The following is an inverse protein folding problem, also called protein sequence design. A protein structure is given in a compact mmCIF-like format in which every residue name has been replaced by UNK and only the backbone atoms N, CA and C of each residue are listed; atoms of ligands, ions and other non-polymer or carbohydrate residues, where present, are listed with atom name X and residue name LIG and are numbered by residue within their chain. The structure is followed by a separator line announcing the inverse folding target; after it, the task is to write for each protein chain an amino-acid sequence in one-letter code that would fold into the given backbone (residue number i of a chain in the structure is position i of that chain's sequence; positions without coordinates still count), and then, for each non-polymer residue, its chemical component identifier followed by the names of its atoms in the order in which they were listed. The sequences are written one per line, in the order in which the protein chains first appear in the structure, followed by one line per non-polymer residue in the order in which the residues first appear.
data_IF_358265373252
#
_entry.id   IF_358265373252
#
_cell.length_a   1.000
_cell.length_b   1.000
_cell.length_c   1.000
_cell.angle_alpha   90.00
_cell.angle_beta   90.00
_cell.angle_gamma   90.00
#
_symmetry.space_group_name_H-M   'P 1'
#
loop_
_entity.id
_entity.type
_entity.pdbx_description
1 polymer ?
#
# COMPACT_ATOMS: atom_id res chain seq x y z
N UNK A 1 -13.82 0.36 -16.46
CA UNK A 1 -13.34 -0.19 -15.66
C UNK A 1 -13.99 -0.58 -13.95
N UNK A 2 -14.94 -1.18 -13.76
CA UNK A 2 -15.47 -0.52 -12.11
C UNK A 2 -14.55 -1.77 -11.51
N UNK A 3 -13.51 -0.86 -10.62
CA UNK A 3 -12.65 -1.90 -10.05
C UNK A 3 -13.47 -2.62 -8.41
N UNK A 4 -14.86 -3.64 -8.29
CA UNK A 4 -15.67 -3.79 -7.90
C UNK A 4 -14.57 -4.96 -6.41
N UNK A 5 -13.98 -4.27 -5.53
CA UNK A 5 -13.60 -4.78 -4.39
C UNK A 5 -14.58 -5.95 -3.40
N UNK A 6 -14.06 -6.68 -4.03
CA UNK A 6 -14.78 -8.12 -3.99
C UNK A 6 -14.49 -8.46 -2.03
N UNK A 7 -15.25 -8.39 -1.34
CA UNK A 7 -15.20 -8.72 0.00
C UNK A 7 -14.01 -10.31 0.71
N UNK A 8 -13.74 -10.00 1.32
CA UNK A 8 -13.03 -11.22 2.27
C UNK A 8 -13.59 -12.33 2.56
N UNK A 9 -15.16 -12.14 3.16
CA UNK A 9 -15.94 -13.05 3.25
C UNK A 9 -16.24 -14.13 2.08
N UNK A 10 -16.47 -13.15 0.95
CA UNK A 10 -16.97 -13.96 -0.65
C UNK A 10 -15.40 -14.93 -1.30
N UNK A 11 -14.25 -14.60 -0.89
CA UNK A 11 -13.23 -15.20 -1.11
C UNK A 11 -12.92 -16.31 -0.19
N UNK A 12 -13.58 -16.31 0.71
CA UNK A 12 -13.22 -17.30 1.85
C UNK A 12 -14.48 -18.13 1.94
N UNK A 13 -15.59 -17.86 1.52
CA UNK A 13 -16.71 -18.75 1.03
C UNK A 13 -16.49 -19.60 0.07
N UNK A 14 -15.37 -19.25 -1.25
CA UNK A 14 -15.49 -19.45 -2.98
C UNK A 14 -14.16 -20.60 -1.86
N UNK A 15 -13.37 -20.69 -1.20
CA UNK A 15 -11.98 -21.26 -0.84
C UNK A 15 -12.68 -22.36 0.06
N UNK A 16 -13.96 -21.70 0.82
CA UNK A 16 -14.19 -23.36 1.29
C UNK A 16 -15.32 -24.10 0.67
N UNK A 17 -16.06 -23.61 -0.23
CA UNK A 17 -16.47 -24.63 -1.32
C UNK A 17 -15.64 -25.30 -2.27
N UNK A 18 -14.31 -24.81 -2.32
CA UNK A 18 -13.30 -25.34 -2.98
C UNK A 18 -12.62 -26.40 -2.57
N UNK A 19 -12.38 -26.27 -0.95
CA UNK A 19 -11.97 -27.10 -0.34
C UNK A 19 -13.34 -28.19 0.31
N UNK A 20 -13.90 -28.16 -0.10
CA UNK A 20 -15.25 -29.25 0.14
C UNK A 20 -15.57 -29.92 -0.85
N UNK A 21 -14.66 -29.54 -1.87
CA UNK A 21 -14.83 -30.63 -3.19
C UNK A 21 -15.84 -30.10 -4.30
N UNK A 22 -16.37 -28.79 -4.15
CA UNK A 22 -17.31 -28.40 -4.88
C UNK A 22 -16.01 -28.01 -6.34
N UNK A 23 -17.10 -28.44 -7.80
CA UNK A 23 -16.43 -27.94 -8.93
C UNK A 23 -16.17 -26.33 -9.22
N UNK A 24 -14.73 -26.08 -10.08
CA UNK A 24 -15.21 -24.71 -9.69
C UNK A 24 -15.78 -23.80 -10.88
N UNK A 25 -16.23 -24.50 -11.26
CA UNK A 25 -17.56 -24.04 -12.56
C UNK A 25 -18.60 -23.43 -11.59
N UNK A 26 -19.08 -24.07 -10.70
CA UNK A 26 -20.71 -24.03 -9.77
C UNK A 26 -20.54 -23.36 -8.85
N UNK A 27 -19.05 -23.00 -8.70
CA UNK A 27 -18.32 -21.80 -7.74
C UNK A 27 -18.35 -20.50 -8.23
N UNK A 28 -17.69 -20.17 -9.36
CA UNK A 28 -17.61 -19.37 -10.30
C UNK A 28 -19.27 -18.45 -10.97
N UNK A 29 -19.88 -19.65 -11.15
CA UNK A 29 -21.54 -19.46 -11.65
C UNK A 29 -22.48 -18.35 -10.19
N UNK A 30 -21.81 -19.36 -9.11
CA UNK A 30 -22.47 -18.96 -7.72
C UNK A 30 -22.58 -17.89 -7.07
N UNK A 31 -21.16 -17.55 -7.39
CA UNK A 31 -20.60 -16.23 -6.62
C UNK A 31 -20.63 -15.06 -7.59
N UNK A 32 -20.73 -15.67 -9.15
CA UNK A 32 -20.30 -14.03 -9.76
C UNK A 32 -18.79 -13.86 -9.90
N UNK A 33 -17.73 -14.55 -10.10
CA UNK A 33 -16.50 -14.48 -10.07
C UNK A 33 -16.01 -15.66 -10.97
N UNK A 34 -15.31 -14.76 -11.35
CA UNK A 34 -14.01 -15.60 -12.63
C UNK A 34 -13.30 -16.63 -11.87
N UNK A 35 -13.24 -17.73 -13.34
CA UNK A 35 -11.99 -18.39 -11.70
C UNK A 35 -10.49 -18.49 -11.78
N UNK A 36 -10.06 -17.08 -12.55
CA UNK A 36 -8.77 -16.76 -12.79
C UNK A 36 -8.63 -15.91 -11.26
N UNK A 37 -9.53 -15.63 -10.48
CA UNK A 37 -9.88 -14.75 -9.31
C UNK A 37 -9.85 -16.06 -7.81
N UNK A 38 -10.64 -17.07 -8.37
CA UNK A 38 -10.00 -18.11 -7.38
C UNK A 38 -8.99 -18.92 -7.25
N UNK A 39 -8.29 -18.97 -8.55
CA UNK A 39 -6.97 -19.33 -8.37
C UNK A 39 -5.89 -18.65 -7.55
N UNK A 40 -6.08 -16.94 -7.63
CA UNK A 40 -4.96 -16.59 -7.21
C UNK A 40 -5.50 -16.17 -5.71
N UNK A 41 -6.15 -16.27 -5.45
CA UNK A 41 -6.73 -16.24 -4.17
C UNK A 41 -6.39 -17.53 -2.98
N UNK A 42 -6.14 -18.79 -3.98
CA UNK A 42 -5.69 -19.79 -2.89
C UNK A 42 -4.35 -19.33 -3.66
N UNK A 43 -3.55 -19.03 -4.15
CA UNK A 43 -2.19 -18.45 -4.33
C UNK A 43 -1.84 -17.92 -2.80
N UNK A 44 -2.39 -16.78 -2.97
CA UNK A 44 -2.09 -15.49 -1.68
C UNK A 44 -2.41 -16.44 -1.00
N UNK A 45 -3.49 -17.37 -0.39
CA UNK A 45 -3.78 -17.78 1.45
C UNK A 45 -2.75 -19.06 1.13
N UNK A 46 -1.91 -19.13 0.21
CA UNK A 46 -0.67 -20.44 0.56
C UNK A 46 0.20 -19.91 0.15
N UNK A 47 0.60 -18.54 0.24
CA UNK A 47 1.81 -17.46 0.22
C UNK A 47 2.14 -16.99 1.70
N UNK A 48 0.99 -16.98 1.86
CA UNK A 48 0.43 -15.56 3.21
C UNK A 48 -0.58 -15.79 4.33
N UNK A 49 -0.91 -17.28 4.29
CA UNK A 49 -2.38 -17.78 4.89
C UNK A 49 -3.15 -17.00 5.42
N UNK A 50 -3.90 -15.53 4.41
CA UNK A 50 -4.62 -14.85 4.53
C UNK A 50 -5.13 -14.42 3.31
N UNK A 51 -6.56 -14.47 3.05
CA UNK A 51 -7.10 -13.72 1.34
C UNK A 51 -7.05 -12.35 1.23
N UNK A 52 -6.97 -12.02 2.53
CA UNK A 52 -7.05 -10.46 2.49
C UNK A 52 -5.85 -10.11 1.26
N UNK A 53 -5.58 -9.02 0.42
CA UNK A 53 -4.41 -8.54 -0.55
C UNK A 53 -3.35 -8.73 0.61
N UNK A 54 -2.19 -8.75 0.14
CA UNK A 54 -0.72 -8.59 0.68
C UNK A 54 -0.94 -6.95 0.52
N UNK A 55 -0.04 -6.10 1.62
CA UNK A 55 0.12 -4.59 0.86
C UNK A 55 0.80 -4.96 -0.38
N UNK A 56 0.61 -3.71 -1.07
CA UNK A 56 1.13 -3.76 -2.64
C UNK A 56 2.72 -3.50 -1.92
N UNK A 57 3.75 -4.40 -2.61
CA UNK A 57 5.06 -3.92 -2.84
C UNK A 57 5.08 -2.18 -2.98
N UNK A 58 6.19 -1.48 -2.06
CA UNK A 58 6.45 -0.61 -1.86
C UNK A 58 7.05 -0.27 -3.51
N UNK A 59 6.00 -0.23 -4.59
CA UNK A 59 6.88 0.33 -5.99
C UNK A 59 6.35 1.90 -5.79
N UNK A 60 7.56 2.39 -5.49
CA UNK A 60 8.16 3.91 -5.79
C UNK A 60 9.38 3.80 -5.57
N UNK A 61 9.77 5.17 -5.75
CA UNK A 61 11.20 6.34 -5.11
C UNK A 61 10.98 5.53 -3.61
N UNK A 62 12.07 5.31 -2.65
CA UNK A 62 12.24 5.21 -1.19
C UNK A 62 11.63 6.36 -1.01
N UNK A 63 11.08 7.37 -0.14
CA UNK A 63 10.24 9.00 -0.15
C UNK A 63 11.90 9.09 0.73
N UNK A 64 12.55 10.20 0.59
CA UNK A 64 13.42 10.58 1.08
C UNK A 64 13.31 11.04 2.58
N UNK A 65 11.98 11.53 2.42
CA UNK A 65 11.29 12.17 3.54
C UNK A 65 11.08 11.00 4.59
N UNK A 66 11.70 10.64 5.48
CA UNK A 66 11.02 9.63 6.24
C UNK A 66 10.61 10.97 7.57
N UNK A 67 9.80 9.86 8.94
CA UNK A 67 8.85 10.69 9.58
C UNK A 67 9.57 11.42 10.87
N UNK A 68 10.98 11.08 10.88
CA UNK A 68 12.38 11.35 11.61
C UNK A 68 12.51 12.78 11.20
N UNK A 69 12.21 12.70 9.65
CA UNK A 69 12.72 14.27 9.38
C UNK A 69 11.33 15.01 9.39
N UNK A 70 10.49 14.52 8.81
CA UNK A 70 9.06 14.98 9.08
C UNK A 70 9.12 15.99 10.41
N UNK A 71 9.55 15.28 11.64
CA UNK A 71 9.54 16.08 12.94
C UNK A 71 10.65 16.55 13.61
N UNK A 72 12.04 16.92 12.37
CA UNK A 72 13.03 17.76 12.67
C UNK A 72 12.46 19.08 11.94
N UNK A 73 11.74 19.16 10.54
CA UNK A 73 11.18 20.20 10.18
C UNK A 73 10.36 20.95 10.83
N UNK A 74 9.53 20.23 11.89
CA UNK A 74 8.74 21.24 12.83
C UNK A 74 9.46 21.98 13.56
N UNK A 75 10.66 21.91 14.06
CA UNK A 75 11.82 22.59 14.93
C UNK A 75 12.03 24.27 14.13
N UNK A 76 11.96 24.44 13.06
CA UNK A 76 12.36 25.35 12.10
C UNK A 76 11.48 26.34 12.00
N UNK A 77 9.97 25.00 11.47
CA UNK A 77 8.74 26.17 11.42
C UNK A 77 8.11 26.87 12.91
N UNK A 78 9.00 26.23 14.55
CA UNK A 78 8.18 26.76 15.70
C UNK A 78 9.07 27.93 15.79
N UNK A 79 10.27 28.15 15.07
CA UNK A 79 11.10 28.83 15.46
C UNK A 79 11.30 30.43 14.83
N UNK A 80 10.09 30.19 13.55
CA UNK A 80 10.47 30.85 12.45
C UNK A 80 9.17 30.44 11.36
N UNK A 81 7.86 30.98 11.85
CA UNK A 81 7.16 30.92 10.67
C UNK A 81 7.08 31.41 9.35
N UNK A 82 7.61 32.06 9.10
CA UNK A 82 8.00 32.60 7.75
C UNK A 82 9.25 32.19 6.79
N UNK A 83 9.39 31.14 7.27
CA UNK A 83 10.70 29.97 6.64
C UNK A 83 10.34 29.83 5.24
N UNK A 84 10.77 30.04 3.96
CA UNK A 84 10.96 29.46 2.81
C UNK A 84 11.30 28.10 2.84
N UNK A 85 10.84 27.48 1.61
CA UNK A 85 10.90 25.81 1.50
C UNK A 85 12.30 25.65 1.12
N UNK A 86 13.18 26.66 0.17
CA UNK A 86 14.48 26.57 -0.09
C UNK A 86 15.94 26.54 1.11
N UNK A 87 14.99 27.73 2.46
CA UNK A 87 15.64 27.89 3.43
C UNK A 87 15.02 26.60 4.34
N UNK A 88 14.31 25.64 4.21
CA UNK A 88 14.16 24.64 4.95
C UNK A 88 14.80 23.45 4.21
N UNK A 89 15.12 23.58 3.03
CA UNK A 89 16.03 22.39 2.11
C UNK A 89 17.28 22.64 2.47
N UNK A 90 17.96 23.79 3.06
CA UNK A 90 18.98 24.54 3.05
C UNK A 90 19.96 23.71 4.37
N UNK A 91 18.63 24.34 5.21
CA UNK A 91 18.60 23.32 6.92
C UNK A 91 18.97 22.46 7.03
N UNK A 92 17.95 21.19 5.92
CA UNK A 92 17.83 20.10 6.01
C UNK A 92 19.56 19.62 5.48
N UNK A 93 20.42 20.39 4.48
CA UNK A 93 21.29 19.63 4.14
C UNK A 93 22.74 20.08 4.72
N UNK A 94 22.26 21.06 6.04
CA UNK A 94 23.53 21.97 6.82
C UNK A 94 23.44 20.97 7.98
N UNK A 95 22.21 20.38 8.73
CA UNK A 95 22.12 19.76 10.08
C UNK A 95 21.82 18.52 10.10
N UNK A 96 21.57 17.87 8.66
CA UNK A 96 21.09 16.91 8.20
C UNK A 96 21.92 15.90 7.54
N UNK A 97 22.50 16.65 6.55
CA UNK A 97 23.41 15.96 5.45
C UNK A 97 22.31 15.42 4.70
N UNK A 98 21.51 15.67 4.30
CA UNK A 98 20.13 15.47 3.77
C UNK A 98 19.88 16.52 2.39
N UNK A 99 20.23 15.99 1.22
CA UNK A 99 19.80 17.07 -0.17
C UNK A 99 18.80 16.38 -0.38
N UNK A 100 17.48 17.56 -0.45
CA UNK A 100 16.08 17.48 -0.77
C UNK A 100 15.79 18.38 -2.21
N UNK A 101 15.45 18.32 -3.31
CA UNK A 101 15.15 19.60 -3.71
C UNK A 101 13.81 20.04 -3.64
N UNK A 102 13.30 21.13 -3.28
CA UNK A 102 11.92 21.89 -3.60
C UNK A 102 10.95 21.08 -4.32
N UNK A 103 11.14 20.68 -5.48
CA UNK A 103 9.99 19.60 -5.77
C UNK A 103 9.88 18.20 -5.15
N UNK A 104 11.06 17.58 -4.77
CA UNK A 104 10.64 16.57 -3.43
C UNK A 104 10.10 17.06 -2.36
N UNK A 105 9.57 18.25 -1.77
CA UNK A 105 9.30 18.71 -0.60
C UNK A 105 7.51 19.04 -0.75
N UNK A 106 7.48 19.66 -2.04
CA UNK A 106 5.93 19.81 -2.60
C UNK A 106 4.97 19.15 -2.82
#
# INVERSE_FOLDING_TARGET
MVNWRISNDLKEIALTFRNNGWPLEDICELLGVLRASCYWWREILEEHGDVSRPPAPLVGPTCKITHAILGAIEQPYSEDSDLFLDEVCTWLAVEHNIEISTSGMS
#
